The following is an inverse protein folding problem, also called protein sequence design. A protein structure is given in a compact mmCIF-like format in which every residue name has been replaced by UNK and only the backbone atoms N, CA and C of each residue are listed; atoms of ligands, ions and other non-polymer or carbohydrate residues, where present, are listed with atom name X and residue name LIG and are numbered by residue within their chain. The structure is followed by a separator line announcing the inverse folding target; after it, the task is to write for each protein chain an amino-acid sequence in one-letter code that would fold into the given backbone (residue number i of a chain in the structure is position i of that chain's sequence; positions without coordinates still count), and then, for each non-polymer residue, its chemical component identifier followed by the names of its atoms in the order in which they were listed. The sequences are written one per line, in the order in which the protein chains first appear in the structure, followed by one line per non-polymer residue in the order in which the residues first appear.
data_IF_809822707818
#
_entry.id   IF_809822707818
#
_cell.length_a   1.000
_cell.length_b   1.000
_cell.length_c   1.000
_cell.angle_alpha   90.00
_cell.angle_beta   90.00
_cell.angle_gamma   90.00
#
_symmetry.space_group_name_H-M   'P 1'
#
loop_
_entity.id
_entity.type
_entity.pdbx_description
1 polymer ?
#
# COMPACT_ATOMS: atom_id res chain seq x y z
N UNK A 1 15.56 6.09 4.92
CA UNK A 1 14.33 6.45 5.11
C UNK A 1 13.75 6.59 4.10
N UNK A 2 13.45 5.85 3.09
CA UNK A 2 12.75 5.72 1.64
C UNK A 2 11.70 5.03 2.09
N UNK A 3 11.32 3.78 2.54
CA UNK A 3 10.37 2.90 2.34
C UNK A 3 8.73 3.63 2.89
N UNK A 4 9.38 4.47 4.20
CA UNK A 4 7.70 4.84 4.55
C UNK A 4 7.20 6.25 3.77
N UNK A 5 7.78 7.06 2.77
CA UNK A 5 7.90 7.71 1.96
C UNK A 5 6.78 7.27 0.45
N UNK A 6 7.72 6.32 -0.19
CA UNK A 6 7.03 5.42 -0.53
C UNK A 6 5.66 5.13 -0.84
N UNK A 7 5.36 4.03 0.20
CA UNK A 7 4.28 3.38 0.82
C UNK A 7 3.04 4.51 1.13
N UNK A 8 3.67 5.93 1.39
CA UNK A 8 2.42 7.09 1.28
C UNK A 8 2.15 7.23 0.38
N UNK A 9 2.97 7.39 -0.91
CA UNK A 9 2.59 7.98 -1.94
C UNK A 9 1.39 6.48 -2.71
N UNK A 10 2.15 5.31 -2.52
CA UNK A 10 1.18 4.30 -3.29
C UNK A 10 -0.07 4.15 -2.66
N UNK A 11 -0.10 4.38 -1.72
CA UNK A 11 -1.46 4.50 -1.17
C UNK A 11 -2.37 5.75 -1.48
N UNK A 12 -1.95 6.89 -1.36
CA UNK A 12 -2.93 8.09 -1.92
C UNK A 12 -2.76 7.50 -3.71
N UNK A 13 -2.29 7.11 -3.84
CA UNK A 13 -2.48 6.52 -5.56
C UNK A 13 -3.38 5.49 -5.37
N UNK A 14 -3.69 4.44 -5.01
CA UNK A 14 -4.76 3.61 -4.56
C UNK A 14 -6.37 4.59 -4.08
N UNK A 15 -6.37 4.76 -3.39
CA UNK A 15 -7.14 6.17 -3.17
C UNK A 15 -7.82 6.92 -4.06
N UNK A 16 -6.84 7.46 -5.01
CA UNK A 16 -7.48 8.10 -6.32
C UNK A 16 -8.01 7.49 -6.97
N UNK A 17 -7.34 6.21 -7.32
CA UNK A 17 -8.03 5.32 -8.23
C UNK A 17 -9.50 4.37 -8.08
N UNK A 18 -9.63 4.42 -6.77
CA UNK A 18 -10.47 4.02 -5.83
C UNK A 18 -11.43 5.33 -6.61
N UNK A 19 -11.13 6.10 -6.04
CA UNK A 19 -11.91 7.56 -5.89
C UNK A 19 -12.37 7.73 -7.32
N UNK A 20 -11.57 7.36 -8.67
CA UNK A 20 -11.75 7.55 -10.05
C UNK A 20 -12.48 6.67 -10.81
N UNK A 21 -12.93 5.40 -9.90
CA UNK A 21 -13.81 3.99 -10.17
C UNK A 21 -12.86 3.01 -11.19
N UNK A 22 -11.58 3.72 -11.55
CA UNK A 22 -10.70 2.76 -12.61
C UNK A 22 -10.04 1.26 -11.56
N UNK A 23 -11.07 0.60 -11.58
CA UNK A 23 -10.92 -0.51 -10.52
C UNK A 23 -9.78 -1.27 -10.95
N UNK A 24 -8.91 -1.43 -12.51
CA UNK A 24 -7.54 -2.38 -13.14
C UNK A 24 -6.77 -1.13 -12.99
N UNK A 25 -6.32 -0.08 -12.38
CA UNK A 25 -5.53 1.06 -11.70
C UNK A 25 -5.33 0.66 -10.36
N UNK A 26 -6.32 0.54 -9.37
CA UNK A 26 -6.53 0.52 -8.09
C UNK A 26 -5.94 -1.36 -7.87
N UNK A 27 -6.68 -2.36 -8.90
CA UNK A 27 -5.59 -3.45 -8.59
C UNK A 27 -4.00 -3.28 -8.61
N UNK A 28 -3.58 -2.56 -9.77
CA UNK A 28 -2.32 -2.10 -9.94
C UNK A 28 -1.47 -1.73 -9.03
N UNK A 29 -1.83 -0.64 -7.93
CA UNK A 29 -1.87 0.62 -7.29
C UNK A 29 -1.82 -0.45 -5.76
N UNK A 30 -2.53 -1.34 -5.69
CA UNK A 30 -2.88 -2.12 -4.97
C UNK A 30 -1.59 -3.55 -4.48
N UNK A 31 -1.16 -4.32 -5.33
CA UNK A 31 -0.37 -5.07 -5.40
C UNK A 31 0.93 -4.17 -5.60
N UNK A 32 1.40 -3.03 -6.01
CA UNK A 32 2.68 -1.81 -5.83
C UNK A 32 2.74 -1.74 -4.10
N UNK A 33 1.37 -1.49 -3.72
CA UNK A 33 1.11 -0.93 -2.18
C UNK A 33 1.58 -1.90 -1.30
N UNK A 34 1.24 -3.44 -1.63
CA UNK A 34 1.79 -4.82 -0.46
C UNK A 34 2.86 -5.13 -0.96
N UNK A 35 3.33 -4.92 -2.20
CA UNK A 35 5.26 -5.02 -2.05
C UNK A 35 5.79 -4.17 -1.28
N UNK A 36 5.98 -2.99 -1.60
CA UNK A 36 6.14 -2.14 -0.87
C UNK A 36 6.32 -2.37 0.50
N UNK A 37 4.92 -2.62 1.12
CA UNK A 37 5.05 -2.81 2.75
C UNK A 37 5.77 -4.11 3.28
N UNK A 38 5.90 -5.01 2.00
CA UNK A 38 6.78 -6.46 2.57
C UNK A 38 7.83 -6.19 2.26
N UNK A 39 8.75 -5.21 1.03
CA UNK A 39 9.60 -4.72 1.39
C UNK A 39 10.15 -4.61 2.80
N UNK A 40 9.23 -3.32 2.99
CA UNK A 40 9.81 -2.53 3.97
C UNK A 40 9.35 -3.24 5.52
N UNK A 41 8.89 -4.23 5.81
CA UNK A 41 9.01 -5.38 6.56
C UNK A 41 10.02 -5.90 6.72
N UNK A 42 10.44 -6.95 5.98
CA UNK A 42 11.90 -7.72 5.08
C UNK A 42 13.02 -7.02 5.65
N UNK A 43 13.01 -5.69 4.97
CA UNK A 43 14.54 -4.52 6.05
C UNK A 43 14.59 -4.45 7.38
N UNK A 44 13.42 -4.14 7.66
CA UNK A 44 13.18 -4.03 9.18
C UNK A 44 12.92 -2.27 9.47
N UNK A 45 12.50 -2.13 7.97
CA UNK A 45 12.15 -0.48 8.14
C UNK A 45 10.49 -0.50 8.61
N UNK A 46 9.71 -1.04 8.70
CA UNK A 46 8.71 -1.22 9.38
C UNK A 46 8.41 -2.57 10.52
N UNK A 47 7.79 -2.07 11.41
CA UNK A 47 7.60 -3.47 12.69
C UNK A 47 6.41 -4.06 11.91
N UNK A 48 6.72 -5.70 11.99
CA UNK A 48 5.57 -6.64 11.37
C UNK A 48 4.01 -6.27 11.54
N UNK A 49 3.88 -6.27 12.37
CA UNK A 49 1.92 -5.52 13.18
C UNK A 49 2.09 -3.99 12.09
N UNK A 50 2.65 -3.42 12.06
CA UNK A 50 2.77 -1.60 11.42
C UNK A 50 2.34 -2.26 9.74
N UNK A 51 3.36 -3.11 9.03
CA UNK A 51 2.86 -3.75 7.66
C UNK A 51 1.46 -4.58 7.89
N UNK A 52 1.20 -5.11 8.66
CA UNK A 52 -0.22 -5.88 8.60
C UNK A 52 -1.34 -5.23 8.89
N UNK A 53 -1.48 -4.41 9.83
CA UNK A 53 -2.41 -3.12 10.04
C UNK A 53 -2.15 -2.59 8.00
N UNK A 54 -1.06 -1.95 7.75
CA UNK A 54 -1.24 -1.43 6.72
C UNK A 54 -1.76 -2.14 5.08
N UNK A 55 -1.51 -3.28 5.65
CA UNK A 55 -2.30 -4.35 4.10
C UNK A 55 -3.84 -4.55 4.79
N UNK A 56 -4.09 -4.56 6.07
CA UNK A 56 -5.81 -4.20 6.03
C UNK A 56 -6.30 -3.66 5.79
N UNK A 57 -5.72 -2.24 5.67
CA UNK A 57 -6.32 -0.65 5.55
C UNK A 57 -6.32 -0.88 3.67
N UNK A 58 -5.39 -1.85 3.28
CA UNK A 58 -4.70 -1.48 1.40
C UNK A 58 -6.05 -2.38 1.19
N UNK A 59 -6.51 -3.52 1.53
CA UNK A 59 -7.56 -4.12 1.89
C UNK A 59 -8.72 -3.62 1.69
N UNK A 60 -8.77 -3.42 3.06
CA UNK A 60 -10.41 -1.98 2.76
C UNK A 60 -10.97 -1.28 1.94
N UNK A 61 -9.66 -0.58 1.21
CA UNK A 61 -9.86 0.24 0.29
C UNK A 61 -10.34 0.23 -1.09
N UNK A 62 -9.56 -1.56 -1.29
CA UNK A 62 -10.30 -1.77 -2.93
C UNK A 62 -11.29 -2.52 -2.16
N UNK A 63 -11.72 -3.49 -1.07
CA UNK A 63 -13.29 -4.03 -1.20
C UNK A 63 -14.49 -2.79 -1.05
#
# INVERSE_FOLDING_TARGET
RHYTSAIKTYRRRLEAAVSEGDSAKADTEHKVLISQIDRAVKTGALHKNAGARKKRQAAALRS
#
